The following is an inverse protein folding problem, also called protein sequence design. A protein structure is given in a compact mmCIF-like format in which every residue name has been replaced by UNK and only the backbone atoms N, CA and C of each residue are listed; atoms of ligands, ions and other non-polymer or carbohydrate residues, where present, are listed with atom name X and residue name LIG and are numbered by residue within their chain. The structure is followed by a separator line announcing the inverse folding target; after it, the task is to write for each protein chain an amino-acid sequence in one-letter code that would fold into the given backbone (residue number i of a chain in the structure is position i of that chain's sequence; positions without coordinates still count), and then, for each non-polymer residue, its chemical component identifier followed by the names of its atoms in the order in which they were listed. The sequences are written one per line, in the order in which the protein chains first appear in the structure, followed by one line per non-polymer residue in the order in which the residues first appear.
data_IF_860791239631
#
_entry.id   IF_860791239631
#
_cell.length_a   1.000
_cell.length_b   1.000
_cell.length_c   1.000
_cell.angle_alpha   90.00
_cell.angle_beta   90.00
_cell.angle_gamma   90.00
#
_symmetry.space_group_name_H-M   'P 1'
#
loop_
_entity.id
_entity.type
_entity.pdbx_description
1 polymer ?
#
# COMPACT_ATOMS: atom_id res chain seq x y z
N UNK A 1 3.22 22.62 3.65
CA UNK A 1 4.62 22.71 3.18
C UNK A 1 4.24 22.06 1.49
N UNK A 2 5.09 23.39 0.54
CA UNK A 2 4.71 23.13 -0.45
C UNK A 2 5.85 22.70 -0.90
N UNK A 3 5.79 21.04 -0.69
CA UNK A 3 6.86 19.86 -2.25
C UNK A 3 6.36 19.96 -3.12
N UNK A 4 7.17 21.05 -4.09
CA UNK A 4 7.61 20.84 -5.66
C UNK A 4 8.09 19.94 -5.82
N UNK A 5 7.20 18.63 -6.70
CA UNK A 5 7.97 17.50 -7.30
C UNK A 5 8.44 17.70 -8.85
N UNK A 6 9.40 17.36 -9.43
CA UNK A 6 9.42 17.39 -10.97
C UNK A 6 8.78 16.14 -11.19
N UNK A 7 7.49 15.94 -11.49
CA UNK A 7 7.08 14.64 -12.36
C UNK A 7 7.22 14.20 -13.51
N UNK A 8 7.81 15.22 -14.52
CA UNK A 8 7.99 14.94 -16.02
C UNK A 8 8.95 15.55 -16.48
N UNK A 9 9.82 14.64 -16.94
CA UNK A 9 11.27 15.16 -17.88
C UNK A 9 10.73 14.75 -19.13
N UNK A 10 10.98 15.70 -19.83
CA UNK A 10 11.30 15.64 -21.47
C UNK A 10 12.39 15.49 -22.38
N UNK A 11 12.94 14.52 -23.07
CA UNK A 11 14.41 14.81 -23.79
C UNK A 11 14.85 16.09 -24.27
N UNK A 12 13.65 17.47 -23.93
CA UNK A 12 13.76 18.07 -24.30
C UNK A 12 14.14 19.54 -23.60
N UNK A 13 14.41 19.02 -21.53
CA UNK A 13 14.61 19.47 -20.88
C UNK A 13 13.77 20.52 -19.55
N UNK A 14 12.42 19.80 -20.39
CA UNK A 14 11.52 20.41 -19.69
C UNK A 14 10.95 19.90 -18.60
N UNK A 15 11.05 20.80 -17.16
CA UNK A 15 11.36 20.17 -16.11
C UNK A 15 10.37 21.14 -15.49
N UNK A 16 8.56 20.22 -15.24
CA UNK A 16 7.90 20.71 -14.80
C UNK A 16 7.68 21.05 -13.22
N UNK A 17 7.77 21.88 -11.94
CA UNK A 17 7.73 22.12 -10.83
C UNK A 17 5.89 21.97 -10.42
N UNK A 18 5.28 20.99 -9.92
CA UNK A 18 3.92 20.45 -10.06
C UNK A 18 4.26 20.73 -8.05
N UNK A 19 2.51 20.95 -7.60
CA UNK A 19 2.07 20.95 -6.49
C UNK A 19 1.82 19.91 -6.32
N UNK A 20 1.83 18.98 -5.26
CA UNK A 20 1.02 17.84 -4.52
C UNK A 20 0.67 17.99 -3.41
N UNK A 21 -0.33 16.97 -2.95
CA UNK A 21 -1.09 17.05 -1.55
C UNK A 21 -0.62 15.97 -1.26
N UNK A 22 0.18 15.20 -1.92
CA UNK A 22 -0.02 13.25 -1.31
C UNK A 22 -0.34 12.67 -1.86
N UNK A 23 -1.90 12.87 -2.60
CA UNK A 23 -2.64 11.95 -3.25
C UNK A 23 -2.33 12.22 -4.90
N UNK A 24 -2.30 13.55 -5.50
CA UNK A 24 -2.31 14.00 -6.36
C UNK A 24 -1.57 14.94 -6.89
N UNK A 25 -0.68 15.46 -7.66
CA UNK A 25 -0.12 16.55 -8.57
C UNK A 25 -1.59 17.50 -8.85
N UNK A 26 -1.32 18.61 -8.93
CA UNK A 26 -1.96 19.91 -9.38
C UNK A 26 -0.81 20.85 -10.15
N UNK A 27 -1.62 21.15 -11.83
CA UNK A 27 -1.35 21.73 -12.67
C UNK A 27 -1.68 23.54 -12.98
N UNK A 28 -1.36 24.08 -13.15
CA UNK A 28 -1.65 25.40 -13.83
C UNK A 28 -2.17 25.21 -15.13
N UNK A 29 -3.31 25.76 -15.87
CA UNK A 29 -3.72 25.66 -17.33
C UNK A 29 -2.26 26.36 -18.11
N UNK A 30 -1.75 27.11 -17.32
CA UNK A 30 0.50 27.87 -18.27
C UNK A 30 0.66 26.65 -18.40
N UNK A 31 1.22 25.90 -17.05
CA UNK A 31 1.90 24.63 -16.84
C UNK A 31 1.61 23.53 -18.03
N UNK A 32 0.07 23.27 -18.23
CA UNK A 32 -0.39 22.63 -19.09
C UNK A 32 -0.40 23.21 -20.59
N UNK A 33 0.02 23.90 -20.96
CA UNK A 33 0.30 24.71 -21.97
C UNK A 33 1.75 24.39 -22.50
N UNK A 34 2.51 24.77 -21.41
CA UNK A 34 4.19 24.26 -21.55
C UNK A 34 4.24 22.79 -21.62
N UNK A 35 3.53 22.28 -20.88
CA UNK A 35 3.69 20.67 -21.15
C UNK A 35 3.33 19.71 -22.00
N UNK A 36 2.08 20.93 -22.85
CA UNK A 36 1.72 20.14 -24.42
C UNK A 36 2.15 20.78 -25.33
N UNK A 37 2.75 21.63 -25.16
CA UNK A 37 3.22 22.69 -26.55
C UNK A 37 2.09 23.39 -27.34
N UNK A 38 0.78 23.89 -26.64
CA UNK A 38 0.02 24.25 -27.15
C UNK A 38 -0.75 25.45 -26.13
N UNK A 39 -1.03 26.53 -27.27
CA UNK A 39 -1.73 27.63 -26.51
C UNK A 39 -3.05 27.90 -25.73
N UNK A 40 -3.02 28.64 -24.60
CA UNK A 40 -4.50 28.71 -23.86
C UNK A 40 -5.41 28.40 -24.34
N UNK A 41 -6.14 28.65 -25.56
CA UNK A 41 -6.96 28.78 -25.74
C UNK A 41 -7.97 27.28 -26.24
N UNK A 42 -6.79 26.63 -26.73
CA UNK A 42 -6.49 25.10 -27.09
C UNK A 42 -6.79 24.16 -25.66
N UNK A 43 -6.10 24.56 -24.86
CA UNK A 43 -6.08 23.41 -23.41
C UNK A 43 -7.12 24.38 -22.75
N UNK A 44 -8.27 25.26 -22.93
CA UNK A 44 -9.37 25.76 -22.37
C UNK A 44 -10.40 25.11 -23.04
N UNK A 45 -9.91 24.92 -24.19
CA UNK A 45 -11.26 23.90 -24.95
C UNK A 45 -11.18 22.61 -24.49
N UNK A 46 -10.49 22.05 -24.62
CA UNK A 46 -9.86 20.57 -24.33
C UNK A 46 -10.50 20.40 -22.74
N UNK A 47 -10.48 21.16 -21.50
CA UNK A 47 -10.72 21.69 -20.03
C UNK A 47 -12.41 21.19 -20.20
N UNK A 48 -13.16 22.22 -20.84
CA UNK A 48 -14.47 22.43 -21.08
C UNK A 48 -15.20 21.68 -22.01
N UNK A 49 -14.17 20.78 -22.83
CA UNK A 49 -14.81 19.52 -23.09
C UNK A 49 -15.26 18.82 -22.62
N UNK A 50 -14.05 18.33 -21.68
CA UNK A 50 -13.71 17.35 -20.73
C UNK A 50 -15.31 17.29 -19.88
N UNK A 51 -15.55 18.43 -18.89
CA UNK A 51 -16.55 19.09 -17.86
C UNK A 51 -18.10 18.92 -18.82
N UNK A 52 -17.95 19.24 -20.36
CA UNK A 52 -19.43 19.26 -20.87
C UNK A 52 -19.82 18.13 -21.05
N UNK A 53 -18.63 16.94 -21.80
CA UNK A 53 -18.85 15.44 -21.73
C UNK A 53 -19.24 14.83 -20.17
N UNK A 54 -18.72 15.05 -19.26
CA UNK A 54 -19.78 14.12 -18.18
C UNK A 54 -18.09 13.79 -17.77
N UNK A 55 -16.50 13.63 -18.51
CA UNK A 55 -15.43 12.74 -18.14
C UNK A 55 -15.34 13.15 -16.37
N UNK A 56 -15.41 14.05 -16.23
CA UNK A 56 -14.83 14.59 -14.83
C UNK A 56 -15.86 15.28 -14.51
N UNK A 57 -16.05 15.37 -12.70
CA UNK A 57 -16.37 16.43 -11.54
C UNK A 57 -15.49 17.34 -11.59
N UNK A 58 -15.80 19.04 -12.40
CA UNK A 58 -15.39 19.95 -11.83
C UNK A 58 -14.84 20.06 -10.50
N UNK A 59 -16.23 20.14 -9.66
CA UNK A 59 -15.79 20.42 -8.27
C UNK A 59 -14.46 18.91 -7.83
N UNK A 60 -14.64 18.02 -7.94
CA UNK A 60 -13.41 17.35 -7.53
C UNK A 60 -11.92 17.44 -8.14
N UNK A 61 -11.87 17.76 -9.12
CA UNK A 61 -11.00 17.72 -10.18
C UNK A 61 -10.36 19.19 -10.19
N UNK A 62 -10.75 20.46 -9.75
CA UNK A 62 -10.11 22.01 -9.85
C UNK A 62 -10.29 22.49 -8.83
N UNK A 63 -9.44 23.32 -7.79
CA UNK A 63 -8.88 23.78 -7.09
C UNK A 63 -8.38 25.52 -7.34
N UNK A 64 -9.02 26.59 -6.42
CA UNK A 64 -8.55 27.65 -6.61
C UNK A 64 -7.95 28.14 -5.37
N UNK A 65 -6.34 28.56 -5.91
CA UNK A 65 -5.91 29.23 -4.73
C UNK A 65 -5.54 30.47 -4.89
N UNK A 66 -5.30 31.12 -4.17
CA UNK A 66 -5.10 32.34 -3.92
C UNK A 66 -3.83 32.53 -3.18
N UNK A 67 -3.16 33.25 -3.82
CA UNK A 67 -1.33 33.51 -3.44
C UNK A 67 -1.44 35.50 -3.64
N UNK A 68 0.01 35.68 -2.48
CA UNK A 68 0.02 37.01 -2.01
C UNK A 68 1.04 37.71 -3.46
N UNK A 69 0.56 38.50 -4.39
CA UNK A 69 2.23 38.79 -5.09
C UNK A 69 2.31 40.22 -4.86
N UNK A 70 3.85 40.84 -5.02
CA UNK A 70 4.13 42.16 -4.90
C UNK A 70 3.32 42.85 -6.13
N UNK A 71 2.18 44.08 -5.46
CA UNK A 71 1.62 44.90 -6.80
C UNK A 71 2.82 45.33 -7.57
N UNK A 72 3.00 45.44 -9.06
CA UNK A 72 3.95 45.91 -10.15
C UNK A 72 3.92 46.96 -10.12
N UNK A 73 3.43 48.07 -9.84
CA UNK A 73 3.05 49.55 -9.93
C UNK A 73 3.25 50.32 -8.81
N UNK A 74 3.04 49.61 -7.71
CA UNK A 74 3.09 50.50 -6.36
C UNK A 74 3.98 49.92 -5.40
N UNK A 75 4.95 50.18 -4.83
CA UNK A 75 5.66 49.92 -3.98
C UNK A 75 4.95 49.79 -2.76
N UNK A 76 5.41 48.64 -1.88
CA UNK A 76 5.16 47.95 -0.80
C UNK A 76 3.19 48.20 -0.74
N UNK A 77 2.75 47.59 -1.63
CA UNK A 77 1.13 46.96 -1.98
C UNK A 77 1.39 45.54 -2.12
N UNK A 78 0.54 44.39 -1.72
CA UNK A 78 0.27 42.91 -2.07
C UNK A 78 -1.10 42.86 -2.75
N UNK A 79 -0.94 42.68 -3.67
CA UNK A 79 -2.29 41.92 -4.87
C UNK A 79 -2.41 40.45 -4.36
N UNK A 80 -3.68 39.62 -3.86
CA UNK A 80 -3.85 38.65 -4.54
C UNK A 80 -4.16 37.99 -5.80
N UNK A 81 -3.89 37.43 -5.84
CA UNK A 81 -4.16 36.57 -7.41
C UNK A 81 -4.37 35.36 -7.17
N UNK A 82 -5.75 34.93 -7.96
CA UNK A 82 -6.64 33.46 -8.04
C UNK A 82 -5.96 32.42 -9.16
N UNK A 83 -5.51 31.26 -8.59
CA UNK A 83 -5.28 30.66 -10.35
C UNK A 83 -5.87 29.45 -9.50
N UNK A 84 -6.40 29.21 -10.58
CA UNK A 84 -6.95 27.77 -11.15
C UNK A 84 -6.11 26.17 -11.05
N UNK A 85 -6.23 25.64 -10.31
CA UNK A 85 -5.40 24.58 -10.54
C UNK A 85 -6.17 22.73 -11.08
N UNK A 86 -5.67 22.10 -11.77
CA UNK A 86 -6.12 21.18 -12.32
C UNK A 86 -5.49 19.95 -11.45
N UNK A 87 -5.66 18.62 -11.21
CA UNK A 87 -5.34 17.38 -11.21
C UNK A 87 -4.83 16.72 -12.04
N UNK A 88 -4.51 15.27 -11.51
CA UNK A 88 -3.64 15.08 -12.78
C UNK A 88 -4.90 14.15 -13.71
N UNK A 89 -6.24 13.59 -13.32
CA UNK A 89 -7.24 13.41 -14.16
C UNK A 89 -7.18 13.97 -15.27
N UNK A 90 -7.49 15.38 -14.93
CA UNK A 90 -7.65 16.68 -16.09
C UNK A 90 -6.62 16.84 -16.74
N UNK A 91 -5.58 16.75 -16.10
CA UNK A 91 -4.43 16.65 -17.54
C UNK A 91 -4.00 15.27 -17.97
N UNK A 92 -3.94 14.34 -17.39
CA UNK A 92 -4.24 12.73 -18.57
C UNK A 92 -5.20 13.31 -19.81
N UNK A 93 -6.32 13.28 -18.75
CA UNK A 93 -7.96 13.92 -19.95
C UNK A 93 -7.30 14.67 -21.15
N UNK A 94 -6.31 15.64 -21.02
CA UNK A 94 -5.85 16.84 -21.84
C UNK A 94 -5.18 16.30 -22.52
N UNK A 95 -4.16 15.71 -21.83
CA UNK A 95 -3.15 14.75 -22.83
C UNK A 95 -3.02 13.86 -23.92
N UNK A 96 -4.40 12.86 -23.66
CA UNK A 96 -5.02 11.97 -24.53
C UNK A 96 -5.86 12.78 -25.51
N UNK A 97 -6.52 13.84 -25.22
CA UNK A 97 -7.18 14.96 -26.61
C UNK A 97 -6.49 15.69 -27.39
N UNK A 98 -5.27 16.20 -26.69
CA UNK A 98 -4.27 17.11 -27.61
C UNK A 98 -3.46 16.94 -28.75
N UNK A 99 -3.86 16.57 -29.97
CA UNK A 99 -2.74 16.49 -30.94
C UNK A 99 -1.50 17.28 -31.03
N UNK A 100 -0.47 17.32 -30.33
CA UNK A 100 0.99 17.85 -30.29
C UNK A 100 1.71 16.61 -30.68
N UNK A 101 2.91 16.86 -30.69
CA UNK A 101 4.20 16.46 -30.41
C UNK A 101 4.48 15.96 -29.04
N UNK A 102 4.49 16.77 -28.24
CA UNK A 102 4.37 16.69 -26.77
C UNK A 102 3.56 15.74 -26.32
N UNK A 103 2.24 15.98 -26.66
CA UNK A 103 1.16 15.15 -26.35
C UNK A 103 1.28 13.86 -26.73
N UNK A 104 2.36 13.58 -27.74
CA UNK A 104 2.18 12.25 -28.10
C UNK A 104 3.53 11.59 -27.32
N UNK A 105 4.64 12.23 -27.00
CA UNK A 105 5.63 12.01 -26.17
C UNK A 105 4.70 11.68 -24.69
N UNK A 106 4.28 12.62 -24.04
CA UNK A 106 3.35 12.37 -22.78
C UNK A 106 2.77 11.19 -22.70
N UNK A 107 2.07 10.67 -23.88
CA UNK A 107 1.26 9.34 -23.87
C UNK A 107 1.98 8.33 -23.61
N UNK A 108 3.62 8.31 -24.39
CA UNK A 108 4.32 7.34 -24.70
C UNK A 108 4.71 6.96 -23.09
N UNK A 109 5.31 8.39 -22.56
CA UNK A 109 5.30 8.14 -20.92
C UNK A 109 4.73 7.51 -20.24
N UNK A 110 3.63 8.31 -20.37
CA UNK A 110 2.64 7.60 -19.29
C UNK A 110 1.78 6.23 -19.33
N UNK A 111 2.09 5.59 -20.45
CA UNK A 111 1.87 4.49 -20.64
C UNK A 111 3.59 3.45 -20.27
N UNK A 112 4.67 4.16 -20.51
CA UNK A 112 5.74 3.48 -19.74
C UNK A 112 5.18 2.91 -18.43
N UNK A 113 5.32 4.48 -17.75
CA UNK A 113 5.17 4.62 -16.31
C UNK A 113 3.92 3.39 -15.84
N UNK A 114 2.58 3.58 -16.03
CA UNK A 114 1.72 2.46 -16.01
C UNK A 114 1.87 1.28 -15.81
N UNK A 115 2.97 0.62 -17.27
CA UNK A 115 3.28 -0.57 -17.42
C UNK A 115 4.52 -1.00 -16.16
N UNK A 116 5.39 -0.20 -16.44
CA UNK A 116 6.55 -0.67 -15.23
C UNK A 116 5.38 -0.58 -13.49
N UNK A 117 4.56 0.28 -13.23
CA UNK A 117 3.70 -0.11 -11.59
C UNK A 117 3.27 -1.00 -11.94
N UNK A 118 2.63 -1.17 -12.94
CA UNK A 118 2.17 -2.70 -13.19
C UNK A 118 2.25 -3.84 -12.76
N UNK A 119 3.36 -4.47 -13.47
CA UNK A 119 4.33 -5.03 -13.27
C UNK A 119 5.21 -5.09 -12.18
N UNK A 120 6.00 -4.27 -11.50
CA UNK A 120 6.07 -4.09 -10.25
C UNK A 120 5.05 -4.11 -9.24
N UNK A 121 3.59 -4.32 -9.53
CA UNK A 121 2.87 -4.62 -8.62
C UNK A 121 2.35 -6.40 -8.48
N UNK A 122 2.75 -6.69 -9.70
CA UNK A 122 2.75 -8.03 -10.15
C UNK A 122 4.18 -9.02 -8.93
N UNK A 123 5.45 -8.26 -9.41
CA UNK A 123 6.19 -8.94 -8.47
C UNK A 123 6.07 -9.12 -7.13
N UNK A 124 5.43 -7.49 -6.34
CA UNK A 124 5.01 -7.70 -5.32
C UNK A 124 4.57 -8.71 -4.18
N UNK A 125 3.36 -8.30 -5.56
CA UNK A 125 2.12 -9.68 -5.11
C UNK A 125 2.82 -11.49 -4.84
N UNK A 126 3.34 -11.51 -6.03
CA UNK A 126 4.56 -12.78 -6.20
C UNK A 126 5.11 -12.67 -4.91
N UNK A 127 5.96 -12.21 -4.62
CA UNK A 127 6.70 -12.19 -3.48
C UNK A 127 6.01 -12.28 -1.84
N UNK A 128 5.00 -11.65 -1.95
CA UNK A 128 4.14 -11.57 -0.71
C UNK A 128 3.27 -13.09 -0.98
N UNK A 129 3.22 -13.77 -1.30
CA UNK A 129 2.62 -14.72 -1.87
C UNK A 129 3.69 -15.99 -1.41
N UNK A 130 4.65 -15.66 -1.59
CA UNK A 130 6.45 -16.69 -1.33
C UNK A 130 6.37 -16.41 0.71
N UNK A 131 6.24 -15.18 0.79
CA UNK A 131 6.22 -14.59 2.11
C UNK A 131 5.06 -15.43 2.90
N UNK A 132 4.08 -15.13 2.56
CA UNK A 132 3.18 -16.18 3.27
C UNK A 132 2.90 -17.78 3.35
N UNK A 133 3.09 -18.56 2.40
CA UNK A 133 4.04 -19.89 2.73
C UNK A 133 4.60 -20.45 3.03
N UNK A 134 5.85 -19.56 3.02
CA UNK A 134 6.65 -19.67 4.71
C UNK A 134 6.61 -19.37 5.93
N UNK A 135 5.45 -18.40 5.99
CA UNK A 135 4.82 -18.34 7.45
C UNK A 135 4.10 -19.06 7.42
N UNK A 136 3.10 -20.08 6.90
CA UNK A 136 2.36 -21.10 7.52
C UNK A 136 3.26 -22.14 7.42
N UNK A 137 3.99 -22.71 6.90
CA UNK A 137 5.13 -23.25 7.32
C UNK A 137 5.47 -23.93 8.42
N UNK A 138 5.82 -22.55 9.02
CA UNK A 138 6.59 -22.09 10.38
C UNK A 138 5.42 -21.94 10.86
N UNK A 139 4.74 -21.83 10.52
CA UNK A 139 3.16 -21.61 11.89
C UNK A 139 3.11 -23.44 12.18
N UNK A 140 2.64 -24.10 10.95
CA UNK A 140 2.72 -25.02 11.11
C UNK A 140 4.04 -26.24 12.00
N UNK A 141 5.18 -25.83 12.08
CA UNK A 141 6.46 -26.69 12.90
C UNK A 141 6.47 -25.86 14.31
N UNK A 142 5.70 -24.81 14.57
CA UNK A 142 5.61 -24.24 16.03
C UNK A 142 4.36 -24.89 16.13
N UNK A 143 3.58 -25.47 15.84
CA UNK A 143 2.38 -26.15 16.35
C UNK A 143 2.41 -27.63 16.60
N UNK A 144 3.94 -28.46 15.86
CA UNK A 144 4.19 -29.51 16.13
C UNK A 144 5.13 -29.13 17.10
N UNK A 145 5.82 -28.76 17.26
CA UNK A 145 6.86 -28.27 18.78
C UNK A 145 5.73 -28.05 19.90
N UNK A 146 5.36 -27.49 20.16
CA UNK A 146 4.12 -27.03 20.99
C UNK A 146 3.28 -28.14 21.62
N UNK A 147 2.97 -29.04 20.49
CA UNK A 147 2.29 -30.09 20.52
C UNK A 147 3.32 -31.06 21.36
N UNK A 148 4.68 -31.86 20.76
CA UNK A 148 5.84 -32.34 21.26
C UNK A 148 5.81 -32.26 22.93
N UNK A 149 6.11 -30.45 22.92
CA UNK A 149 6.48 -30.43 24.03
C UNK A 149 5.80 -30.29 25.56
N UNK A 150 4.26 -30.18 24.84
CA UNK A 150 2.92 -30.60 25.73
C UNK A 150 3.04 -32.08 26.13
N UNK A 151 3.33 -32.71 25.10
CA UNK A 151 3.35 -34.31 25.30
C UNK A 151 4.49 -34.81 26.47
N UNK A 152 5.87 -34.30 26.19
CA UNK A 152 6.96 -34.30 27.13
C UNK A 152 6.49 -34.45 28.91
N UNK A 153 6.38 -32.46 28.70
CA UNK A 153 5.75 -31.76 30.03
C UNK A 153 4.33 -32.89 30.90
N UNK A 154 3.76 -33.65 29.79
CA UNK A 154 2.59 -34.59 30.20
C UNK A 154 3.22 -36.07 31.13
N UNK A 155 4.31 -35.94 30.42
CA UNK A 155 4.83 -37.38 30.72
C UNK A 155 6.15 -37.55 31.89
N UNK A 156 6.56 -35.81 31.84
CA UNK A 156 7.43 -35.53 33.04
C UNK A 156 6.83 -35.70 34.39
N UNK A 157 5.32 -35.14 34.21
CA UNK A 157 4.61 -34.62 35.20
C UNK A 157 3.34 -35.70 36.01
N UNK A 158 3.65 -37.23 34.99
CA UNK A 158 3.28 -38.23 35.54
C UNK A 158 3.42 -37.98 37.02
N UNK A 159 3.01 -38.92 38.21
CA UNK A 159 3.33 -38.75 38.94
C UNK A 159 3.75 -40.29 38.89
N UNK A 160 5.00 -40.29 39.48
CA UNK A 160 5.62 -41.25 39.78
C UNK A 160 4.95 -42.93 40.15
N UNK A 161 4.87 -44.00 40.03
CA UNK A 161 4.09 -44.96 40.22
C UNK A 161 4.99 -45.22 41.55
N UNK A 162 3.95 -45.51 42.67
CA UNK A 162 4.26 -45.84 44.07
C UNK A 162 5.38 -47.11 44.31
N UNK A 163 6.78 -46.87 43.77
CA UNK A 163 7.62 -48.11 44.27
C UNK A 163 6.90 -49.46 45.00
N UNK A 164 6.22 -50.24 44.33
CA UNK A 164 6.06 -51.75 45.52
C UNK A 164 7.24 -51.55 46.45
N UNK A 165 7.08 -51.11 47.10
CA UNK A 165 7.63 -51.39 48.82
C UNK A 165 8.33 -52.72 48.81
N UNK A 166 9.25 -53.69 48.32
CA UNK A 166 9.74 -54.84 48.92
C UNK A 166 9.82 -54.97 50.01
N UNK A 167 9.13 -55.40 50.87
CA UNK A 167 9.56 -55.23 52.58
C UNK A 167 10.17 -56.69 52.74
N UNK A 168 11.47 -56.58 52.98
CA UNK A 168 12.43 -57.63 54.04
C UNK A 168 11.73 -57.60 55.56
N UNK A 169 10.33 -58.15 55.68
CA UNK A 169 10.25 -58.41 57.06
C UNK A 169 9.04 -58.72 57.58
N UNK A 170 8.84 -60.57 56.99
CA UNK A 170 7.90 -61.20 57.31
C UNK A 170 8.85 -61.38 59.24
N UNK A 171 7.60 -61.11 60.09
CA UNK A 171 7.75 -61.27 61.51
C UNK A 171 6.94 -62.74 61.21
N UNK A 172 8.13 -63.57 62.09
CA UNK A 172 7.85 -64.86 62.13
C UNK A 172 6.26 -64.82 63.18
N UNK A 173 5.11 -66.00 62.86
CA UNK A 173 4.10 -65.94 64.02
C UNK A 173 2.78 -65.11 63.62
N UNK A 174 1.93 -65.88 62.66
CA UNK A 174 0.41 -66.41 63.03
C UNK A 174 0.25 -66.58 62.09
N UNK A 175 -0.14 -68.31 62.63
CA UNK A 175 -0.98 -69.56 61.92
C UNK A 175 -2.55 -68.95 62.32
N UNK A 176 -3.21 -69.06 60.75
CA UNK A 176 -4.53 -69.57 61.16
C UNK A 176 -5.59 -69.56 59.59
N UNK A 177 -5.10 -70.80 59.38
CA UNK A 177 -6.93 -71.66 58.84
C UNK A 177 -7.34 -70.87 57.25
N UNK A 178 -7.19 -71.98 56.66
CA UNK A 178 -8.17 -71.65 55.51
C UNK A 178 -9.68 -72.45 55.89
N UNK A 179 -10.82 -71.93 55.51
CA UNK A 179 -11.60 -73.08 54.98
C UNK A 179 -11.92 -73.12 53.87
N UNK A 180 -11.92 -74.57 53.27
CA UNK A 180 -12.79 -74.95 52.23
C UNK A 180 -13.36 -74.92 52.34
N UNK A 181 -14.49 -74.86 51.01
CA UNK A 181 -16.11 -74.75 51.33
C UNK A 181 -16.15 -75.39 49.94
N UNK A 182 -16.70 -75.99 49.84
CA UNK A 182 -17.28 -76.78 48.31
C UNK A 182 -18.45 -76.17 47.62
N UNK A 183 -18.51 -76.30 46.09
CA UNK A 183 -19.40 -77.01 45.53
C UNK A 183 -21.18 -76.72 45.70
N UNK A 184 -21.64 -76.03 44.83
CA UNK A 184 -22.58 -76.62 44.15
C UNK A 184 -23.11 -75.96 43.14
#
# INVERSE_FOLDING_TARGET
MDQSIVVYENGDNLRLQVKTDGETVWLTQEQMCQLFGRNQSVIARHIANIFKEGELEKEVVYANFAYTTRHGAIAGKTQIKEVGLYNLDVVISVGYRVKSIQGTRFRQWATRMLREMLLKRVDEVREIAKLRRRMDAAEGDIKQIKGGMSYLVKQLSAPETPRRKIGFGAKPGETSATPYGRAK
#
